data_IF_814307035233
#
_entry.id   IF_814307035233
#
_cell.length_a   1.000
_cell.length_b   1.000
_cell.length_c   1.000
_cell.angle_alpha   90.00
_cell.angle_beta   90.00
_cell.angle_gamma   90.00
#
_symmetry.space_group_name_H-M   'P 1'
#
loop_
_entity.id
_entity.type
_entity.pdbx_description
1 polymer ?
#
# COMPACT_ATOMS: atom_id res chain seq x y z
N UNK A 1 7.39 -5.97 -2.15
CA UNK A 1 7.35 -4.64 -2.85
C UNK A 1 5.93 -4.06 -1.70
N UNK A 2 6.02 -2.73 -1.69
CA UNK A 2 4.55 -2.12 -1.06
C UNK A 2 3.25 -2.24 -1.71
N UNK A 3 3.07 -3.16 -2.82
CA UNK A 3 1.87 -3.55 -3.45
C UNK A 3 1.51 -4.80 -3.36
N UNK A 4 2.56 -5.56 -2.97
CA UNK A 4 2.25 -6.92 -2.46
C UNK A 4 2.19 -6.50 -0.64
N UNK A 5 2.33 -5.67 0.06
CA UNK A 5 1.93 -5.62 1.48
C UNK A 5 0.45 -5.42 1.56
N UNK A 6 0.12 -4.12 0.36
CA UNK A 6 -1.33 -3.94 0.20
C UNK A 6 -2.11 -5.28 -0.22
N UNK A 7 -2.02 -5.83 -0.89
CA UNK A 7 -2.52 -7.54 -1.63
C UNK A 7 -2.62 -8.27 -0.04
N UNK A 8 -1.53 -8.55 0.58
CA UNK A 8 -1.39 -9.31 1.85
C UNK A 8 -2.44 -9.02 2.76
N UNK A 9 -2.58 -7.81 3.11
CA UNK A 9 -3.68 -6.82 3.80
C UNK A 9 -5.04 -7.58 3.27
N UNK A 10 -5.35 -7.35 1.98
CA UNK A 10 -6.51 -7.52 1.77
C UNK A 10 -6.70 -9.10 1.77
N UNK A 11 -5.51 -9.67 1.19
CA UNK A 11 -5.93 -11.53 1.83
C UNK A 11 -6.12 -12.08 3.06
N UNK A 12 -5.89 -10.82 3.78
CA UNK A 12 -6.21 -11.44 5.38
C UNK A 12 -7.05 -11.04 6.04
N UNK A 13 -7.79 -9.68 5.44
CA UNK A 13 -9.05 -9.09 5.83
C UNK A 13 -10.24 -9.79 5.58
N UNK A 14 -10.22 -11.05 4.65
CA UNK A 14 -11.29 -11.96 4.08
C UNK A 14 -12.61 -10.63 3.38
N UNK A 15 -11.87 -9.58 2.53
CA UNK A 15 -13.25 -8.52 1.86
C UNK A 15 -13.24 -7.22 2.44
N UNK A 16 -13.18 -7.09 3.71
CA UNK A 16 -13.35 -6.11 4.52
C UNK A 16 -12.31 -5.76 5.67
N UNK A 17 -11.91 -4.21 5.93
CA UNK A 17 -10.25 -3.84 6.47
C UNK A 17 -11.44 -3.47 8.30
N UNK A 18 -11.16 -3.85 9.20
CA UNK A 18 -10.89 -3.14 10.30
C UNK A 18 -10.77 -2.09 10.27
N UNK A 19 -10.70 -0.62 11.47
CA UNK A 19 -10.28 0.23 11.40
C UNK A 19 -8.69 0.24 11.95
N UNK A 20 -8.13 -0.66 12.72
CA UNK A 20 -6.71 -0.46 12.22
C UNK A 20 -6.35 -1.39 10.79
N UNK A 21 -6.63 -1.92 10.08
CA UNK A 21 -6.72 -2.51 8.80
C UNK A 21 -6.57 -1.23 8.03
N UNK A 22 -7.62 -0.41 8.19
CA UNK A 22 -7.40 0.57 7.14
C UNK A 22 -6.26 1.73 7.80
N UNK A 23 -5.93 1.96 8.86
CA UNK A 23 -4.98 2.96 9.28
C UNK A 23 -3.56 2.33 8.84
N UNK A 24 -3.25 1.19 8.59
CA UNK A 24 -2.10 0.29 7.89
C UNK A 24 -2.01 -0.01 6.28
N UNK A 25 -3.20 0.18 5.80
CA UNK A 25 -3.76 0.43 4.30
C UNK A 25 -3.46 1.75 3.76
N UNK A 26 -4.26 2.95 4.28
CA UNK A 26 -3.85 4.64 4.02
C UNK A 26 -2.09 4.71 4.07
N UNK A 27 -1.75 4.19 5.36
CA UNK A 27 0.08 4.86 5.50
C UNK A 27 0.37 3.55 4.21
N UNK A 28 -0.24 2.33 4.04
CA UNK A 28 1.06 1.71 2.39
C UNK A 28 0.73 2.41 1.11
N UNK A 29 -0.57 2.86 1.52
CA UNK A 29 -1.01 3.86 -0.07
C UNK A 29 0.16 4.55 -0.11
N UNK A 30 -0.15 6.09 0.60
CA UNK A 30 0.84 6.67 0.26
C UNK A 30 2.43 6.36 0.69
N UNK A 31 2.91 5.53 1.32
CA UNK A 31 4.44 5.16 0.88
C UNK A 31 4.47 4.53 -0.78
N UNK A 32 3.50 3.95 -1.31
CA UNK A 32 3.76 3.51 -2.36
C UNK A 32 3.35 4.69 -3.56
N UNK A 33 2.53 5.35 -3.25
CA UNK A 33 2.53 6.32 -4.13
C UNK A 33 3.81 6.94 -4.64
N UNK A 34 4.83 7.29 -3.23
CA UNK A 34 5.43 7.99 -2.80
C UNK A 34 6.79 7.24 -3.82
N UNK A 35 6.72 5.89 -3.47
CA UNK A 35 8.22 5.31 -3.82
C UNK A 35 7.66 4.99 -5.92
N UNK A 36 6.67 5.25 -6.38
CA UNK A 36 6.14 5.19 -7.70
C UNK A 36 6.92 6.80 -8.42
N UNK A 37 6.24 7.45 -7.48
CA UNK A 37 6.97 8.84 -7.73
C UNK A 37 8.69 8.75 -7.78
N UNK A 38 9.16 8.12 -7.26
CA UNK A 38 10.88 8.29 -6.70
C UNK A 38 11.29 7.90 -7.90
N UNK A 39 11.27 6.09 -8.51
CA UNK A 39 10.89 5.69 -9.31
C UNK A 39 10.85 6.37 -11.02
N UNK A 40 9.69 7.11 -11.12
CA UNK A 40 9.34 8.11 -12.20
C UNK A 40 10.78 9.14 -12.76
N UNK A 41 10.85 9.18 -11.33
CA UNK A 41 11.87 10.80 -11.69
C UNK A 41 13.22 10.13 -11.95
N UNK A 42 13.77 8.68 -11.41
CA UNK A 42 14.75 8.56 -11.62
C UNK A 42 14.95 7.69 -13.04
N UNK A 43 13.54 7.44 -13.58
CA UNK A 43 14.02 7.33 -15.08
C UNK A 43 13.41 7.90 -16.62
N UNK A 44 13.57 9.17 -15.99
CA UNK A 44 13.23 10.46 -16.85
C UNK A 44 14.52 11.52 -17.35
#
# INVERSE_FOLDING_TARGET
>A
MLNEQIRALWLRAGGTLSAQEREEYELLVVKWAAAIRGEIIEAA
#
